data_IF_897622545024
#
_entry.id   IF_897622545024
#
_cell.length_a   1.000
_cell.length_b   1.000
_cell.length_c   1.000
_cell.angle_alpha   90.00
_cell.angle_beta   90.00
_cell.angle_gamma   90.00
#
_symmetry.space_group_name_H-M   'P 1'
#
loop_
_entity.id
_entity.type
_entity.pdbx_description
1 polymer ?
#
# COMPACT_ATOMS: atom_id res chain seq x y z
N UNK A 1 -12.94 -20.03 -19.07
CA UNK A 1 -11.57 -19.18 -18.12
C UNK A 1 -10.97 -18.18 -19.19
N UNK A 2 -10.91 -17.04 -18.62
CA UNK A 2 -10.08 -15.70 -19.72
C UNK A 2 -8.80 -16.16 -18.82
N UNK A 3 -7.45 -16.54 -19.51
CA UNK A 3 -6.36 -16.61 -18.80
C UNK A 3 -5.69 -14.92 -18.69
N UNK A 4 -4.90 -15.18 -17.76
CA UNK A 4 -4.64 -13.79 -17.02
C UNK A 4 -3.57 -13.86 -16.81
N UNK A 5 -2.40 -13.43 -17.45
CA UNK A 5 -0.83 -13.24 -17.20
C UNK A 5 -0.21 -13.34 -15.71
N UNK A 6 -1.31 -12.62 -15.28
CA UNK A 6 -0.29 -12.18 -13.68
C UNK A 6 0.50 -10.94 -13.59
N UNK A 7 1.19 -10.75 -15.03
CA UNK A 7 1.81 -9.31 -15.35
C UNK A 7 1.65 -7.94 -14.76
N UNK A 8 1.82 -7.10 -14.22
CA UNK A 8 1.41 -6.07 -13.95
C UNK A 8 1.60 -5.60 -14.77
N UNK A 9 3.03 -5.31 -16.01
CA UNK A 9 3.09 -4.54 -17.21
C UNK A 9 2.71 -5.08 -18.25
N UNK A 10 1.69 -5.83 -17.65
CA UNK A 10 1.39 -6.39 -19.51
C UNK A 10 0.04 -5.66 -19.81
N UNK A 11 0.22 -5.04 -21.30
CA UNK A 11 -0.82 -4.28 -21.74
C UNK A 11 -2.35 -4.40 -21.69
N UNK A 12 -2.34 -5.77 -21.32
CA UNK A 12 -4.04 -6.03 -21.24
C UNK A 12 -4.33 -6.13 -19.62
N UNK A 13 -3.42 -6.89 -19.11
CA UNK A 13 -3.92 -7.25 -17.32
C UNK A 13 -3.19 -6.11 -16.37
N UNK A 14 -2.60 -5.63 -16.71
CA UNK A 14 -2.32 -4.20 -16.27
C UNK A 14 -3.26 -2.57 -16.44
N UNK A 15 -3.83 -3.14 -17.23
CA UNK A 15 -4.98 -1.78 -17.32
C UNK A 15 -5.58 -1.88 -16.10
N UNK A 16 -6.13 -0.17 -15.69
CA UNK A 16 -7.41 -0.39 -14.65
C UNK A 16 -8.57 -0.72 -15.06
N UNK A 17 -9.41 -1.20 -14.52
CA UNK A 17 -10.04 -2.10 -14.82
C UNK A 17 -10.46 -3.31 -15.68
N UNK A 18 -8.85 -3.71 -15.87
CA UNK A 18 -9.13 -5.23 -16.73
C UNK A 18 -9.54 -6.26 -15.64
N UNK A 19 -9.94 -7.41 -16.32
CA UNK A 19 -10.12 -8.98 -15.53
C UNK A 19 -9.38 -8.68 -14.11
N UNK A 20 -8.19 -8.64 -14.31
CA UNK A 20 -7.29 -9.36 -13.43
C UNK A 20 -7.15 -8.09 -12.24
N UNK A 21 -7.32 -6.47 -12.50
CA UNK A 21 -7.66 -5.64 -11.58
C UNK A 21 -9.27 -5.86 -10.72
N UNK A 22 -10.31 -6.21 -11.53
CA UNK A 22 -11.41 -6.66 -10.54
C UNK A 22 -11.21 -7.87 -9.65
N UNK A 23 -10.46 -8.73 -10.21
CA UNK A 23 -10.16 -9.73 -9.78
C UNK A 23 -9.67 -9.54 -8.24
N UNK A 24 -8.79 -8.93 -8.17
CA UNK A 24 -8.04 -8.14 -7.42
C UNK A 24 -8.64 -7.23 -5.86
N UNK A 25 -9.73 -6.78 -6.70
CA UNK A 25 -10.70 -5.72 -6.03
C UNK A 25 -11.80 -6.67 -4.82
N UNK A 26 -12.39 -7.79 -6.10
CA UNK A 26 -13.18 -8.74 -5.32
C UNK A 26 -12.11 -9.61 -4.57
N UNK A 27 -11.05 -9.70 -4.05
CA UNK A 27 -10.35 -10.59 -3.00
C UNK A 27 -10.38 -9.27 -1.93
N UNK A 28 -10.20 -8.54 -2.00
CA UNK A 28 -10.24 -7.34 -0.85
C UNK A 28 -11.23 -6.47 -0.67
N UNK A 29 -12.25 -6.48 -1.17
CA UNK A 29 -13.76 -5.34 -1.20
C UNK A 29 -14.50 -5.75 -0.04
N UNK A 30 -14.69 -7.28 0.45
CA UNK A 30 -15.35 -8.13 1.17
C UNK A 30 -14.64 -7.50 2.69
N UNK A 31 -13.44 -7.76 2.21
CA UNK A 31 -12.52 -7.70 3.59
C UNK A 31 -12.64 -6.22 4.29
N UNK A 32 -12.44 -5.44 3.20
CA UNK A 32 -12.20 -4.00 3.54
C UNK A 32 -13.61 -3.29 4.03
N UNK A 33 -14.61 -3.72 3.64
CA UNK A 33 -15.99 -3.60 3.63
C UNK A 33 -16.98 -3.98 4.86
N UNK A 34 -15.96 -4.76 5.65
CA UNK A 34 -16.15 -5.66 6.93
C UNK A 34 -15.77 -4.59 7.90
N UNK A 35 -15.54 -3.20 7.74
CA UNK A 35 -14.37 -2.38 8.90
C UNK A 35 -15.63 -1.09 8.26
N UNK A 36 -15.91 -1.07 9.78
CA UNK A 36 -16.88 0.51 9.79
C UNK A 36 -16.56 1.64 9.10
N UNK A 37 -15.20 1.66 10.09
CA UNK A 37 -14.18 2.71 9.76
C UNK A 37 -12.98 2.44 9.25
N UNK A 38 -12.31 2.87 8.32
CA UNK A 38 -11.27 2.35 7.58
C UNK A 38 -9.85 3.56 7.34
N UNK A 39 -8.61 3.15 8.06
CA UNK A 39 -7.61 4.05 8.13
C UNK A 39 -6.83 3.94 6.91
N UNK A 40 -6.38 4.79 6.33
CA UNK A 40 -4.94 4.19 5.10
C UNK A 40 -4.05 5.29 5.66
N UNK A 41 -2.79 3.89 5.84
CA UNK A 41 -1.54 4.22 5.64
C UNK A 41 -0.80 4.43 4.09
N UNK A 42 0.00 5.15 4.20
CA UNK A 42 1.09 5.09 3.00
C UNK A 42 2.47 5.00 3.71
N UNK A 43 2.76 3.97 3.52
CA UNK A 43 4.81 3.99 3.85
C UNK A 43 5.81 4.02 2.86
N UNK A 44 6.27 5.67 2.80
CA UNK A 44 7.40 5.68 1.55
C UNK A 44 8.29 5.10 2.11
N UNK A 45 9.09 5.04 1.00
CA UNK A 45 10.24 5.10 0.78
C UNK A 45 11.62 6.00 0.64
N UNK A 46 12.38 6.55 1.15
CA UNK A 46 13.08 7.92 0.64
C UNK A 46 13.37 7.64 -0.13
N UNK A 47 14.23 8.63 -1.26
CA UNK A 47 14.60 8.86 -2.44
C UNK A 47 15.96 7.84 -2.45
N UNK A 48 16.76 7.83 -1.64
CA UNK A 48 18.21 7.51 -1.44
C UNK A 48 18.43 6.24 -0.81
N UNK A 49 17.38 5.36 -0.25
CA UNK A 49 16.81 3.95 -0.11
C UNK A 49 16.03 3.37 -0.92
N UNK A 50 15.90 3.68 -1.97
CA UNK A 50 14.69 3.08 -2.91
C UNK A 50 15.41 1.90 -3.69
N UNK A 51 17.09 1.89 -4.12
CA UNK A 51 17.52 1.13 -4.67
C UNK A 51 17.23 -0.43 -3.76
N UNK A 52 17.51 -0.49 -2.41
CA UNK A 52 17.47 -1.15 -1.59
C UNK A 52 16.00 -1.87 -1.92
N UNK A 53 15.01 -1.84 -2.31
CA UNK A 53 13.51 -1.61 -2.14
C UNK A 53 13.76 -2.62 -3.96
N UNK A 54 14.77 -2.56 -4.72
CA UNK A 54 14.56 -3.13 -6.56
C UNK A 54 14.70 -4.54 -5.26
N UNK A 55 15.06 -5.25 -4.41
CA UNK A 55 14.94 -6.50 -3.60
C UNK A 55 13.80 -6.82 -3.58
N UNK A 56 12.91 -7.77 -4.03
CA UNK A 56 12.09 -8.59 -3.41
C UNK A 56 11.97 -9.17 -2.15
N UNK A 57 13.45 -9.40 -1.52
CA UNK A 57 13.64 -9.60 -0.17
C UNK A 57 13.62 -8.61 1.11
N UNK A 58 14.35 -7.64 0.45
CA UNK A 58 14.00 -6.64 1.02
C UNK A 58 12.23 -5.87 1.65
N UNK A 59 11.72 -6.12 0.10
CA UNK A 59 10.34 -5.85 -0.13
C UNK A 59 9.28 -6.51 1.04
N UNK A 60 9.78 -7.96 0.75
CA UNK A 60 9.16 -8.79 1.97
C UNK A 60 9.15 -8.52 3.21
N UNK A 61 10.52 -8.48 3.60
CA UNK A 61 11.19 -7.95 4.73
C UNK A 61 10.27 -6.52 5.45
N UNK A 62 10.58 -6.34 4.93
CA UNK A 62 9.52 -4.75 5.10
C UNK A 62 8.40 -4.47 5.39
N UNK A 63 7.82 -5.06 4.79
CA UNK A 63 6.15 -5.57 4.73
C UNK A 63 5.97 -6.45 5.94
N UNK A 64 6.89 -7.47 6.23
CA UNK A 64 6.66 -8.14 7.49
C UNK A 64 6.71 -7.66 9.05
N UNK A 65 7.84 -6.99 8.60
CA UNK A 65 7.96 -5.83 9.80
C UNK A 65 6.48 -5.20 9.86
N UNK A 66 6.35 -4.66 9.31
CA UNK A 66 4.93 -2.94 9.20
C UNK A 66 4.26 -4.03 9.49
N UNK A 67 3.27 -4.83 8.93
CA UNK A 67 2.10 -5.52 9.39
C UNK A 67 2.82 -6.26 11.13
N UNK A 68 3.56 -6.69 11.23
CA UNK A 68 3.82 -7.51 12.81
C UNK A 68 3.86 -5.84 13.77
N UNK A 69 4.31 -4.78 13.52
CA UNK A 69 4.15 -3.40 13.81
C UNK A 69 2.91 -3.06 13.97
N UNK A 70 2.27 -2.78 13.22
CA UNK A 70 1.19 -2.47 13.21
C UNK A 70 -0.17 -3.72 14.19
N UNK A 71 0.17 -4.88 13.75
CA UNK A 71 -0.24 -5.39 15.15
C UNK A 71 0.09 -5.16 16.42
N UNK A 72 1.30 -4.85 16.23
CA UNK A 72 1.26 -4.90 17.86
C UNK A 72 0.81 -3.29 18.36
N UNK A 73 0.62 -2.66 17.51
CA UNK A 73 -0.48 -0.87 17.75
C UNK A 73 -1.84 -1.20 17.80
N UNK A 74 -1.97 -2.53 18.01
CA UNK A 74 -3.79 -2.73 17.85
C UNK A 74 -4.21 -3.11 16.91
N UNK A 75 -3.42 -2.63 15.39
CA UNK A 75 -4.20 -2.95 14.28
C UNK A 75 -4.81 -4.25 14.03
N UNK A 76 -6.52 -4.55 14.51
CA UNK A 76 -7.06 -6.00 14.22
C UNK A 76 -7.24 -6.90 13.09
N UNK A 77 -7.52 -5.71 11.91
CA UNK A 77 -7.68 -6.01 10.50
C UNK A 77 -6.79 -4.67 9.88
N UNK A 78 -6.16 -5.29 8.20
CA UNK A 78 -5.90 -4.97 7.49
C UNK A 78 -5.56 -5.38 6.36
N UNK A 79 -5.45 -4.61 5.40
CA UNK A 79 -5.06 -5.16 3.94
C UNK A 79 -4.21 -4.68 3.56
N UNK A 80 -2.51 -4.63 3.00
CA UNK A 80 -1.54 -4.41 2.20
C UNK A 80 -1.08 -4.04 1.39
N UNK A 81 -0.52 -3.62 0.36
CA UNK A 81 0.15 -4.04 -0.63
C UNK A 81 1.03 -2.94 -0.94
N UNK A 82 2.31 -3.33 -1.58
CA UNK A 82 2.79 -2.40 -2.41
C UNK A 82 2.79 -1.52 -3.69
N UNK A 83 2.70 -0.36 -3.83
CA UNK A 83 2.97 0.18 -5.37
C UNK A 83 4.39 0.54 -5.73
N UNK A 84 4.73 0.30 -6.49
CA UNK A 84 6.57 0.34 -7.23
C UNK A 84 6.34 1.87 -7.99
N UNK A 85 5.74 2.04 -8.86
CA UNK A 85 5.40 3.37 -9.45
C UNK A 85 4.60 4.15 -9.52
N UNK A 86 4.15 5.78 -9.86
CA UNK A 86 3.18 6.94 -10.00
C UNK A 86 2.75 6.24 -11.34
N UNK A 87 1.48 7.52 -11.34
CA UNK A 87 1.05 7.33 -12.79
C UNK A 87 1.97 7.80 -14.06
N UNK A 88 2.27 6.79 -14.73
CA UNK A 88 3.16 6.65 -15.84
C UNK A 88 2.10 7.47 -17.08
N UNK A 89 3.13 8.74 -17.52
CA UNK A 89 2.93 9.48 -18.22
C UNK A 89 2.74 9.17 -19.58
N UNK A 90 2.14 9.90 -20.86
CA UNK A 90 2.30 8.90 -22.47
C UNK A 90 2.97 10.51 -22.95
N UNK A 91 4.37 10.80 -23.57
CA UNK A 91 4.81 11.70 -23.41
C UNK A 91 4.20 12.27 -24.86
N UNK A 92 4.74 13.37 -25.69
CA UNK A 92 4.43 13.88 -26.71
C UNK A 92 4.46 12.46 -28.12
N UNK A 93 5.91 12.20 -27.64
CA UNK A 93 6.36 11.29 -28.31
C UNK A 93 5.49 9.61 -28.57
N UNK A 94 4.59 9.24 -28.06
CA UNK A 94 4.00 8.22 -27.64
C UNK A 94 4.43 7.29 -26.50
N UNK A 95 5.60 7.86 -26.24
CA UNK A 95 6.53 6.65 -25.30
C UNK A 95 6.06 6.79 -23.94
N UNK A 96 5.83 5.63 -23.19
CA UNK A 96 5.05 5.75 -21.68
C UNK A 96 6.55 6.62 -20.96
N UNK A 97 6.38 7.44 -20.23
CA UNK A 97 7.38 7.99 -19.70
C UNK A 97 7.03 6.93 -18.11
N UNK A 98 7.68 6.49 -17.79
CA UNK A 98 7.78 5.61 -16.16
C UNK A 98 7.88 6.87 -15.06
N UNK A 99 6.57 7.24 -14.36
CA UNK A 99 7.42 8.03 -13.19
C UNK A 99 8.65 7.21 -12.09
N UNK A 100 9.16 7.96 -11.79
CA UNK A 100 10.49 7.44 -11.24
C UNK A 100 9.77 6.60 -9.72
N UNK A 101 10.82 5.52 -9.82
CA UNK A 101 10.88 3.89 -9.14
C UNK A 101 10.38 4.64 -7.57
N UNK A 102 9.26 4.27 -7.13
CA UNK A 102 8.69 5.14 -5.64
C UNK A 102 7.97 4.20 -4.95
N UNK A 103 8.63 2.89 -4.71
CA UNK A 103 8.12 1.73 -3.62
C UNK A 103 7.97 2.41 -2.28
N UNK A 104 5.95 2.26 -2.61
CA UNK A 104 5.49 2.54 -0.94
C UNK A 104 4.40 1.38 -0.92
N UNK A 105 4.62 1.28 0.16
CA UNK A 105 3.38 0.42 1.13
C UNK A 105 2.17 0.95 1.53
N UNK A 106 1.03 0.60 0.82
CA UNK A 106 -0.31 0.95 1.17
C UNK A 106 -1.19 -0.33 2.22
N UNK A 107 -1.17 0.52 3.23
CA UNK A 107 -2.22 -0.22 4.35
C UNK A 107 -3.35 0.51 4.69
N UNK A 108 -4.48 -0.31 4.39
CA UNK A 108 -5.72 0.05 4.49
C UNK A 108 -6.07 -0.77 6.44
N UNK A 109 -6.70 -0.12 7.01
CA UNK A 109 -6.31 -0.94 8.43
C UNK A 109 -7.92 -0.65 8.94
N UNK A 110 -8.38 -1.43 9.64
CA UNK A 110 -9.87 -1.45 10.38
C UNK A 110 -9.25 -0.51 11.94
N UNK A 111 -10.21 1.09 11.61
CA UNK A 111 -10.03 1.91 12.67
C UNK A 111 -11.41 2.08 13.67
N UNK A 112 -12.38 1.24 13.14
CA UNK A 112 -13.65 1.45 13.87
C UNK A 112 -13.14 1.23 15.54
N UNK A 113 -13.98 2.48 16.48
CA UNK A 113 -13.99 2.18 17.84
C UNK A 113 -12.75 3.22 17.78
N UNK A 114 -11.73 3.04 17.42
CA UNK A 114 -10.49 3.74 17.72
C UNK A 114 -10.55 5.32 17.75
N UNK A 115 -10.38 5.84 18.64
CA UNK A 115 -11.07 7.38 19.35
C UNK A 115 -9.52 7.83 19.47
N UNK A 116 -8.79 8.98 18.58
CA UNK A 116 -7.90 9.91 19.61
C UNK A 116 -9.15 10.84 20.25
N UNK A 117 -8.65 10.58 21.50
CA UNK A 117 -9.72 12.13 22.31
C UNK A 117 -9.77 13.47 21.81
N UNK A 118 -10.92 13.72 21.70
CA UNK A 118 -11.20 14.67 20.98
C UNK A 118 -12.43 15.25 21.88
N UNK A 119 -12.23 15.59 22.86
CA UNK A 119 -13.32 16.44 24.12
C UNK A 119 -14.38 17.15 23.60
N UNK A 120 -15.07 17.19 22.64
CA UNK A 120 -16.20 17.65 22.02
C UNK A 120 -17.45 17.06 21.51
N UNK A 121 -17.19 15.87 21.37
CA UNK A 121 -18.06 15.15 20.21
C UNK A 121 -19.49 14.94 20.84
N UNK A 122 -20.30 16.00 20.83
CA UNK A 122 -21.75 15.57 20.42
C UNK A 122 -21.89 15.11 19.51
N UNK A 123 -22.65 13.57 18.73
CA UNK A 123 -22.62 13.15 17.61
C UNK A 123 -21.66 12.99 16.42
N UNK A 124 -21.87 12.02 15.99
CA UNK A 124 -21.58 11.19 14.80
C UNK A 124 -19.78 11.41 13.89
N UNK A 125 -18.95 10.36 14.15
CA UNK A 125 -18.00 9.76 13.31
C UNK A 125 -17.32 9.28 14.16
N UNK A 126 -16.96 8.37 13.55
CA UNK A 126 -15.93 7.12 14.16
C UNK A 126 -14.59 7.06 13.06
N UNK A 127 -13.44 6.97 13.70
CA UNK A 127 -12.27 6.22 12.86
C UNK A 127 -11.02 6.96 12.78
N UNK A 128 -10.76 7.57 13.73
CA UNK A 128 -8.85 8.67 14.10
C UNK A 128 -8.46 8.18 15.02
N UNK A 129 -6.90 7.72 14.52
CA UNK A 129 -5.91 7.62 15.74
C UNK A 129 -5.22 8.89 15.91
N UNK A 130 -4.53 8.41 17.19
CA UNK A 130 -3.79 9.87 18.25
C UNK A 130 -2.61 10.10 17.00
N UNK A 131 -2.32 11.23 17.00
CA UNK A 131 -1.02 12.11 16.76
C UNK A 131 0.02 11.13 16.95
N UNK A 132 0.17 10.80 18.33
CA UNK A 132 1.51 10.02 19.39
C UNK A 132 1.45 8.94 18.86
N UNK A 133 0.50 8.13 17.98
CA UNK A 133 0.76 6.72 17.63
C UNK A 133 1.35 7.15 16.39
N UNK A 134 0.53 7.68 15.05
CA UNK A 134 1.17 8.11 14.11
C UNK A 134 2.55 8.22 14.16
N UNK A 135 3.09 9.06 15.14
CA UNK A 135 4.54 9.62 15.26
C UNK A 135 5.83 8.33 15.85
N UNK A 136 4.81 7.20 16.79
CA UNK A 136 5.16 6.52 17.30
C UNK A 136 5.72 4.87 16.24
N UNK A 137 4.42 5.20 15.27
CA UNK A 137 4.82 4.42 13.78
C UNK A 137 5.65 5.08 12.91
N UNK A 138 5.60 6.25 12.91
CA UNK A 138 6.48 6.98 11.82
C UNK A 138 8.16 6.44 12.31
N UNK A 139 8.57 7.25 13.16
CA UNK A 139 9.56 6.80 14.23
C UNK A 139 10.01 5.31 13.97
N UNK A 140 9.56 4.54 14.19
CA UNK A 140 9.33 2.23 14.35
C UNK A 140 9.95 2.47 12.74
N UNK A 141 9.12 2.83 11.62
CA UNK A 141 9.23 2.87 9.88
C UNK A 141 10.68 3.24 10.06
N UNK A 142 10.97 4.89 10.35
CA UNK A 142 12.65 5.19 10.20
C UNK A 142 13.96 4.47 11.05
N UNK A 143 13.20 3.80 12.15
CA UNK A 143 14.16 3.40 12.61
C UNK A 143 14.75 1.42 11.50
N UNK A 144 13.66 0.97 11.72
CA UNK A 144 13.90 -0.21 10.72
C UNK A 144 14.46 0.47 9.66
N UNK A 145 14.53 1.36 8.91
CA UNK A 145 14.98 1.59 7.62
C UNK A 145 16.57 2.05 8.02
N UNK A 146 16.58 2.47 8.75
CA UNK A 146 17.89 2.99 9.05
C UNK A 146 19.26 1.89 9.26
N UNK A 147 17.96 0.28 10.03
CA UNK A 147 18.26 -0.89 10.51
C UNK A 147 18.89 -1.34 8.98
N UNK A 148 18.40 -1.68 8.00
CA UNK A 148 18.41 -2.29 7.19
C UNK A 148 19.03 -1.28 5.63
N UNK A 149 19.03 -0.54 5.52
CA UNK A 149 19.48 0.35 4.50
C UNK A 149 20.83 0.99 4.71
N UNK A 150 21.45 2.10 3.86
CA UNK A 150 22.04 3.55 4.21
C UNK A 150 22.54 4.36 5.59
N UNK A 151 21.35 4.20 6.06
CA UNK A 151 21.19 4.74 7.55
C UNK A 151 21.21 6.41 7.11
N UNK A 152 20.95 7.15 5.67
CA UNK A 152 21.11 8.07 5.53
C UNK A 152 19.98 9.18 6.15
N UNK A 153 18.99 8.59 6.04
CA UNK A 153 17.18 8.89 6.14
C UNK A 153 17.14 9.29 7.58
N UNK A 154 16.58 10.14 8.31
CA UNK A 154 16.49 10.33 9.47
C UNK A 154 14.71 10.24 9.99
N UNK A 155 13.75 10.67 9.26
CA UNK A 155 12.15 10.77 9.48
C UNK A 155 11.89 10.21 7.81
N UNK A 156 11.56 8.91 7.93
CA UNK A 156 10.50 8.52 6.76
C UNK A 156 9.18 8.85 6.19
N UNK A 157 9.02 9.17 5.59
CA UNK A 157 7.43 9.57 5.33
C UNK A 157 6.33 8.47 5.53
N UNK A 158 5.39 9.14 6.27
CA UNK A 158 4.22 8.03 6.49
C UNK A 158 3.27 8.78 6.66
N UNK A 159 2.22 9.24 5.91
CA UNK A 159 0.86 9.43 5.62
C UNK A 159 0.05 8.55 6.15
N UNK A 160 -1.30 9.10 6.43
CA UNK A 160 -2.55 8.73 7.21
C UNK A 160 -3.39 9.63 6.51
N UNK A 161 -4.38 8.88 6.40
CA UNK A 161 -5.91 9.42 6.24
C UNK A 161 -7.02 8.26 7.16
N UNK A 162 -8.27 8.61 7.30
CA UNK A 162 -9.24 7.93 7.66
C UNK A 162 -10.45 8.15 7.02
N UNK A 163 -11.37 7.38 6.91
CA UNK A 163 -12.52 7.21 6.14
C UNK A 163 -14.09 6.01 6.70
N UNK A 164 -15.23 6.76 6.83
CA UNK A 164 -15.71 5.75 7.26
C UNK A 164 -17.15 5.98 5.58
N UNK A 165 -16.48 6.58 4.95
CA UNK A 165 -17.63 7.14 3.84
C UNK A 165 -16.96 6.10 2.62
N UNK A 166 -18.15 5.27 2.49
CA UNK A 166 -18.25 3.98 1.55
C UNK A 166 -17.42 4.34 0.20
N UNK A 167 -17.96 5.46 -0.62
CA UNK A 167 -17.63 5.59 -1.74
C UNK A 167 -15.76 6.33 -1.59
N UNK A 168 -15.27 6.39 -0.77
CA UNK A 168 -14.22 6.55 -0.23
C UNK A 168 -13.07 5.98 0.13
N UNK A 169 -13.84 4.96 0.94
CA UNK A 169 -13.43 3.58 1.10
C UNK A 169 -12.87 2.39 -0.28
N UNK A 170 -14.19 2.56 -1.00
CA UNK A 170 -14.08 1.71 -2.55
C UNK A 170 -13.32 2.38 -3.31
N UNK A 171 -12.77 3.86 -2.98
CA UNK A 171 -11.84 4.30 -4.19
C UNK A 171 -10.24 3.79 -3.73
N UNK A 172 -9.99 3.99 -2.48
CA UNK A 172 -8.85 3.77 -2.11
C UNK A 172 -8.37 1.76 -2.09
N UNK A 173 -10.05 1.11 -1.95
CA UNK A 173 -10.05 -0.06 -2.91
C UNK A 173 -9.55 -0.30 -4.22
N UNK A 174 -10.24 -0.05 -4.78
CA UNK A 174 -9.36 0.56 -5.89
C UNK A 174 -8.16 0.87 -6.54
N UNK A 175 -7.76 2.11 -5.96
CA UNK A 175 -6.53 2.60 -5.89
C UNK A 175 -5.51 1.89 -5.53
N UNK A 176 -5.52 1.03 -4.37
CA UNK A 176 -4.40 0.20 -3.83
C UNK A 176 -4.42 -0.68 -4.75
N UNK A 177 -5.26 -1.52 -5.71
CA UNK A 177 -5.54 -2.99 -6.02
C UNK A 177 -4.96 -2.43 -7.31
N UNK A 178 -5.05 -1.45 -8.32
CA UNK A 178 -4.26 -1.05 -9.11
C UNK A 178 -2.54 -1.90 -9.35
N UNK A 179 -2.65 -2.24 -10.86
CA UNK A 179 -0.92 -2.34 -11.18
C UNK A 179 -0.42 -0.63 -11.30
N UNK A 180 0.31 -0.93 -10.63
CA UNK A 180 1.32 0.34 -10.77
C UNK A 180 2.57 0.31 -11.37
N UNK A 181 3.09 -1.04 -11.62
CA UNK A 181 3.89 -1.62 -12.42
C UNK A 181 3.57 -1.63 -14.36
N UNK A 182 3.60 -0.54 -14.53
CA UNK A 182 2.84 -0.37 -16.15
C UNK A 182 4.00 -0.46 -17.66
N UNK A 183 4.84 -0.33 -17.27
CA UNK A 183 5.81 -0.64 -18.29
C UNK A 183 6.98 -1.38 -18.26
N UNK A 184 7.60 -2.43 -19.09
CA UNK A 184 8.38 -2.92 -19.20
C UNK A 184 9.67 -1.90 -19.75
N UNK A 185 10.94 -2.04 -19.59
CA UNK A 185 12.21 -1.25 -20.34
C UNK A 185 13.72 -2.24 -19.43
N UNK A 186 14.35 -1.81 -20.57
CA UNK A 186 15.21 -2.34 -20.09
C UNK A 186 16.11 -2.19 -18.70
N UNK A 187 15.79 -1.39 -18.21
CA UNK A 187 16.23 -0.23 -17.19
C UNK A 187 16.01 -1.05 -15.88
N UNK A 188 14.84 -1.65 -16.21
CA UNK A 188 14.08 -2.02 -14.82
C UNK A 188 13.39 -3.29 -15.15
N UNK A 189 14.12 -4.03 -15.99
CA UNK A 189 13.64 -5.66 -16.97
C UNK A 189 14.27 -6.83 -15.01
N UNK A 190 14.98 -6.23 -14.90
CA UNK A 190 15.23 -7.02 -13.04
C UNK A 190 14.47 -7.37 -12.50
N UNK A 191 14.03 -5.78 -12.04
CA UNK A 191 12.83 -5.68 -11.29
C UNK A 191 11.57 -6.19 -11.46
N UNK A 192 11.06 -6.37 -12.68
CA UNK A 192 10.12 -6.89 -13.19
C UNK A 192 9.92 -8.37 -13.26
N UNK A 193 11.15 -9.04 -13.35
CA UNK A 193 10.97 -10.58 -13.84
C UNK A 193 11.13 -11.09 -11.63
N UNK A 194 11.74 -10.29 -10.93
CA UNK A 194 11.92 -10.49 -9.64
C UNK A 194 10.28 -10.25 -8.85
N UNK A 195 9.78 -9.36 -9.59
CA UNK A 195 8.31 -9.00 -9.05
C UNK A 195 7.06 -9.97 -9.37
N UNK A 196 7.61 -10.65 -10.71
CA UNK A 196 6.55 -11.81 -11.30
C UNK A 196 6.55 -13.10 -10.15
N UNK A 197 5.13 -13.08 -9.70
CA UNK A 197 4.64 -13.65 -8.88
C UNK A 197 5.15 -13.73 -7.57
N UNK A 198 5.60 -12.58 -7.09
CA UNK A 198 5.61 -11.75 -5.22
C UNK A 198 4.12 -11.27 -5.32
N UNK A 199 3.96 -12.33 -3.87
CA UNK A 199 2.73 -12.12 -3.16
C UNK A 199 2.65 -11.03 -2.61
N UNK A 200 2.57 -9.79 -3.62
CA UNK A 200 2.09 -8.09 -3.56
C UNK A 200 1.44 -8.19 -2.36
N UNK A 201 -0.09 -8.31 -2.28
CA UNK A 201 -1.34 -8.29 -1.07
C UNK A 201 -1.10 -9.34 -0.01
N UNK A 202 -1.32 -8.98 1.03
CA UNK A 202 -0.87 -9.55 2.18
C UNK A 202 -2.49 -8.81 3.16
N UNK A 203 -2.90 -9.65 4.03
CA UNK A 203 -3.67 -9.23 4.62
C UNK A 203 -3.51 -9.88 6.24
N UNK A 204 -4.30 -9.11 7.58
CA UNK A 204 -4.84 -9.97 8.40
C UNK A 204 -6.43 -9.83 9.19
N UNK A 205 -6.38 -10.38 10.38
CA UNK A 205 -7.59 -10.42 11.41
C UNK A 205 -8.35 -11.19 10.51
N UNK A 206 -10.05 -11.79 11.03
CA UNK A 206 -10.60 -12.82 10.74
C UNK A 206 -11.71 -11.78 9.76
N UNK A 207 -12.31 -11.86 9.04
CA UNK A 207 -13.37 -11.74 8.19
C UNK A 207 -14.56 -12.46 8.51
N UNK A 208 -15.72 -11.56 8.44
CA UNK A 208 -16.75 -12.43 8.64
C UNK A 208 -17.19 -12.99 6.98
N UNK A 209 -17.16 -14.86 7.25
CA UNK A 209 -17.63 -15.43 6.31
C UNK A 209 -18.80 -15.18 5.59
#
# INVERSE_FOLDING_TARGET
KRLVCGREWCPICGKDDSEHHKRRIARLVDRVFSMDSVGYFVFEVPLAQRGYFEDVGMLRAASLYLGKMLKREGFSKAVRRWHFYGKAKVTEAKKLKLDKYHPHLNVLCDVTGRWADWDSCSDVGTGYIELELIKRIRGLWSAWLRENTDNVYRVAPVHYEFSDEPGQIWHWVRYITRSTFKALTDSNRHIASDLFQFNNVSWWGQMSN
#
